data_IF_737442640150
#
_entry.id   IF_737442640150
#
_cell.length_a   1.000
_cell.length_b   1.000
_cell.length_c   1.000
_cell.angle_alpha   90.00
_cell.angle_beta   90.00
_cell.angle_gamma   90.00
#
_symmetry.space_group_name_H-M   'P 1'
#
loop_
_entity.id
_entity.type
_entity.pdbx_description
1 polymer ?
#
# COMPACT_ATOMS: atom_id res chain seq x y z
N UNK A 1 11.20 14.18 -7.64
CA UNK A 1 12.59 13.25 -7.09
C UNK A 1 13.16 12.32 -7.59
N UNK A 2 14.08 11.95 -7.34
CA UNK A 2 15.08 11.27 -8.34
C UNK A 2 15.66 10.13 -7.06
N UNK A 3 15.16 8.77 -7.28
CA UNK A 3 15.70 7.78 -7.04
C UNK A 3 16.61 7.38 -7.76
N UNK A 4 16.93 6.10 -7.04
CA UNK A 4 18.66 5.78 -8.21
C UNK A 4 18.06 4.59 -8.59
N UNK A 5 16.90 4.02 -8.54
CA UNK A 5 15.86 2.63 -8.87
C UNK A 5 15.32 2.71 -10.80
N UNK A 6 15.58 1.39 -11.09
CA UNK A 6 14.96 1.69 -12.32
C UNK A 6 13.84 0.73 -12.36
N UNK A 7 12.23 1.55 -12.95
CA UNK A 7 11.28 0.93 -12.78
C UNK A 7 11.05 -0.58 -13.55
N UNK A 8 12.04 -1.49 -13.83
CA UNK A 8 12.53 -2.81 -13.75
C UNK A 8 12.62 -3.70 -12.87
N UNK A 9 13.75 -2.76 -12.14
CA UNK A 9 14.14 -3.11 -10.95
C UNK A 9 13.13 -3.65 -9.76
N UNK A 10 12.21 -2.57 -9.58
CA UNK A 10 10.92 -2.24 -8.77
C UNK A 10 10.00 -3.43 -9.01
N UNK A 11 10.01 -3.32 -10.23
CA UNK A 11 8.71 -4.51 -10.98
C UNK A 11 9.10 -6.06 -10.98
N UNK A 12 10.64 -5.84 -10.87
CA UNK A 12 10.98 -7.61 -10.54
C UNK A 12 11.24 -7.73 -9.43
N UNK A 13 11.44 -6.93 -8.02
CA UNK A 13 11.32 -6.66 -6.83
C UNK A 13 9.97 -7.54 -6.24
N UNK A 14 8.86 -6.61 -6.91
CA UNK A 14 7.36 -6.72 -6.46
C UNK A 14 6.88 -8.55 -7.27
N UNK A 15 7.00 -8.81 -8.04
CA UNK A 15 7.30 -10.20 -8.70
C UNK A 15 7.70 -11.31 -8.01
N UNK A 16 8.93 -10.81 -7.22
CA UNK A 16 9.54 -11.68 -6.15
C UNK A 16 9.18 -11.73 -5.19
N UNK A 17 8.16 -11.14 -4.71
CA UNK A 17 7.83 -10.89 -3.24
C UNK A 17 8.31 -10.10 -2.19
N UNK A 18 9.05 -9.35 -2.73
CA UNK A 18 10.32 -8.06 -2.07
C UNK A 18 9.35 -7.09 -1.56
N UNK A 19 9.63 -6.45 -0.55
CA UNK A 19 8.95 -5.39 -0.24
C UNK A 19 10.16 -4.06 -1.37
N UNK A 20 9.15 -3.06 -1.43
CA UNK A 20 9.83 -1.59 -2.22
C UNK A 20 9.49 -0.16 -1.20
N UNK A 21 10.11 0.85 -1.25
CA UNK A 21 9.39 1.88 -0.86
C UNK A 21 9.14 3.05 -1.50
N UNK A 22 7.33 3.50 -1.19
CA UNK A 22 7.24 4.00 -2.40
C UNK A 22 7.32 6.00 -1.83
N UNK A 23 7.86 6.87 -2.37
CA UNK A 23 8.09 7.93 -1.67
C UNK A 23 7.34 8.86 -2.14
N UNK A 24 6.50 10.29 -1.73
CA UNK A 24 5.32 10.83 -1.99
C UNK A 24 6.28 12.24 -2.71
N UNK A 25 5.89 13.02 -2.83
CA UNK A 25 6.30 14.72 -3.04
C UNK A 25 6.30 15.31 -1.49
N UNK A 26 7.57 16.20 -1.68
CA UNK A 26 7.31 17.44 -0.14
C UNK A 26 6.17 18.02 -0.24
N UNK A 27 5.67 18.30 -1.27
CA UNK A 27 4.21 18.88 -1.00
C UNK A 27 3.04 18.80 -0.89
N UNK A 28 3.72 17.14 -0.71
CA UNK A 28 2.01 16.40 -0.03
C UNK A 28 2.47 15.83 1.07
N UNK A 29 2.81 14.88 1.03
CA UNK A 29 2.59 13.87 3.07
C UNK A 29 4.73 14.82 3.46
N UNK A 30 4.74 13.71 2.35
CA UNK A 30 6.42 14.02 2.46
C UNK A 30 6.40 12.97 3.41
N UNK A 31 6.00 11.54 2.68
CA UNK A 31 6.29 10.33 3.52
C UNK A 31 6.88 9.12 3.16
N UNK A 32 7.21 7.86 3.19
CA UNK A 32 7.40 6.89 2.89
C UNK A 32 6.77 5.38 3.27
N UNK A 33 6.14 4.67 2.17
CA UNK A 33 5.49 3.73 2.34
C UNK A 33 6.42 2.33 2.02
N UNK A 34 6.24 1.47 2.88
CA UNK A 34 6.89 0.22 2.21
C UNK A 34 5.74 -0.64 1.86
N UNK A 35 5.75 -1.19 0.66
CA UNK A 35 5.21 -1.25 -0.12
C UNK A 35 5.02 -3.41 -0.75
N UNK A 36 4.32 -4.43 -0.75
CA UNK A 36 4.43 -5.49 -0.98
C UNK A 36 3.06 -5.71 -1.69
N UNK A 37 3.36 -6.23 -3.02
CA UNK A 37 2.05 -7.00 -3.72
C UNK A 37 1.74 -8.22 -2.55
N UNK A 38 -0.14 -8.55 -2.27
CA UNK A 38 -0.58 -8.80 -1.23
C UNK A 38 -0.50 -10.39 -1.41
N UNK A 39 -0.37 -10.74 -3.18
CA UNK A 39 -0.63 -12.38 -3.52
C UNK A 39 1.12 -12.63 -2.85
N UNK A 40 1.38 -11.54 -2.83
CA UNK A 40 3.12 -12.27 -2.93
C UNK A 40 3.30 -12.09 -1.95
N UNK A 41 2.89 -11.81 -0.82
CA UNK A 41 3.14 -12.19 1.14
C UNK A 41 2.91 -13.27 1.45
N UNK A 42 4.40 -12.88 2.34
CA UNK A 42 4.59 -13.91 3.24
C UNK A 42 4.64 -14.18 4.49
N UNK A 43 4.62 -14.86 5.77
CA UNK A 43 4.69 -14.21 7.28
C UNK A 43 6.00 -13.72 7.63
N UNK A 44 7.16 -14.10 7.06
CA UNK A 44 8.18 -13.69 7.04
C UNK A 44 8.35 -12.10 6.59
N UNK A 45 8.26 -11.65 5.40
CA UNK A 45 7.76 -9.99 5.01
C UNK A 45 6.77 -9.28 5.25
N UNK A 46 5.78 -9.98 5.88
CA UNK A 46 4.19 -8.70 6.95
C UNK A 46 5.53 -8.48 8.22
N UNK A 47 5.96 -9.55 8.95
CA UNK A 47 6.69 -9.16 9.70
C UNK A 47 7.79 -8.61 10.15
N UNK A 48 8.15 -8.83 8.94
CA UNK A 48 9.21 -7.22 8.41
C UNK A 48 8.72 -5.93 7.86
N UNK A 49 7.49 -6.00 7.66
CA UNK A 49 7.20 -4.72 7.64
C UNK A 49 6.61 -4.07 8.84
N UNK A 50 5.72 -4.87 9.30
CA UNK A 50 5.07 -4.67 10.73
C UNK A 50 6.26 -4.19 11.66
N UNK A 51 7.36 -4.83 11.87
CA UNK A 51 8.51 -4.07 12.38
C UNK A 51 8.96 -3.04 12.11
N UNK A 52 9.58 -2.94 11.13
CA UNK A 52 10.00 -1.59 10.13
C UNK A 52 9.13 -0.29 10.06
N UNK A 53 7.72 -0.59 9.23
CA UNK A 53 7.11 0.35 9.07
C UNK A 53 6.50 0.78 10.31
N UNK A 54 6.09 0.31 10.92
CA UNK A 54 5.56 0.46 12.24
C UNK A 54 4.21 1.77 12.29
N UNK A 55 3.77 2.13 11.17
CA UNK A 55 2.68 2.74 10.09
C UNK A 55 1.15 1.91 10.26
N UNK A 56 0.15 2.00 9.88
CA UNK A 56 -1.37 1.84 9.50
C UNK A 56 -0.95 0.50 8.83
N UNK A 57 -1.29 -0.94 8.58
CA UNK A 57 -1.19 -1.89 7.71
C UNK A 57 -2.42 -1.71 7.29
N UNK A 58 -1.99 -1.30 5.72
CA UNK A 58 -3.57 -1.10 4.68
C UNK A 58 -3.26 -1.78 3.56
N UNK A 59 -4.44 -1.94 2.98
CA UNK A 59 -4.71 -2.38 2.23
C UNK A 59 -5.49 -2.16 0.77
N UNK A 60 -4.57 -1.61 -0.45
CA UNK A 60 -4.64 -0.88 -1.40
C UNK A 60 -5.64 -1.58 -2.23
N UNK A 61 -6.47 -1.63 -2.98
CA UNK A 61 -7.08 -2.18 -4.09
C UNK A 61 -7.95 -1.36 -5.22
N UNK A 62 -8.43 -1.84 -5.91
CA UNK A 62 -9.77 -1.27 -6.79
C UNK A 62 -11.03 -1.71 -6.44
N UNK A 63 -12.30 -1.05 -6.54
CA UNK A 63 -13.62 -0.65 -5.81
C UNK A 63 -13.96 -2.05 -6.33
N UNK A 64 -13.95 -2.63 -7.44
CA UNK A 64 -14.17 -4.31 -7.97
C UNK A 64 -14.39 -4.66 -6.53
N UNK A 65 -13.47 -4.72 -5.81
CA UNK A 65 -12.70 -5.78 -4.80
C UNK A 65 -13.34 -5.66 -3.76
N UNK A 66 -13.82 -4.56 -3.02
CA UNK A 66 -14.74 -3.75 -2.07
C UNK A 66 -15.76 -4.20 -2.35
N UNK A 67 -16.74 -4.06 -3.73
CA UNK A 67 -17.52 -4.21 -4.06
C UNK A 67 -18.23 -5.59 -3.64
N UNK A 68 -17.48 -6.81 -4.51
CA UNK A 68 -17.76 -7.99 -4.32
C UNK A 68 -17.90 -8.49 -2.84
N UNK A 69 -16.77 -8.14 -1.72
CA UNK A 69 -16.84 -8.69 -0.32
C UNK A 69 -17.53 -7.98 0.44
N UNK A 70 -18.27 -7.15 -0.29
CA UNK A 70 -19.39 -6.40 0.95
C UNK A 70 -18.60 -5.56 1.87
N UNK A 71 -17.87 -4.50 1.77
CA UNK A 71 -16.85 -4.30 2.68
C UNK A 71 -17.08 -2.22 2.58
N UNK A 72 -17.91 -1.68 3.18
CA UNK A 72 -18.42 -0.31 2.67
C UNK A 72 -17.35 0.47 3.20
N UNK A 73 -17.45 1.54 2.62
CA UNK A 73 -16.44 2.63 3.00
C UNK A 73 -16.51 3.36 3.85
N UNK A 74 -15.64 3.45 5.31
CA UNK A 74 -15.69 4.61 6.59
C UNK A 74 -16.93 5.82 5.99
N UNK A 75 -17.49 6.33 6.87
CA UNK A 75 -17.66 7.62 6.96
C UNK A 75 -16.55 8.82 7.25
N UNK A 76 -16.43 10.14 6.05
CA UNK A 76 -15.67 10.73 6.18
C UNK A 76 -16.35 11.70 6.80
N UNK A 77 -15.51 12.80 7.47
CA UNK A 77 -16.24 14.19 7.84
C UNK A 77 -15.46 14.83 7.40
N UNK A 78 -14.73 15.19 6.07
CA UNK A 78 -13.58 15.69 5.38
C UNK A 78 -12.46 16.28 5.92
N UNK A 79 -13.08 15.92 7.38
CA UNK A 79 -10.95 16.24 7.88
C UNK A 79 -9.88 15.89 7.41
N UNK A 80 -9.90 15.26 6.58
CA UNK A 80 -8.61 14.90 6.04
C UNK A 80 -8.20 15.21 4.63
N UNK A 81 -7.47 16.08 4.95
CA UNK A 81 -6.98 17.05 3.39
C UNK A 81 -6.16 16.05 2.34
N UNK A 82 -5.38 15.07 3.02
CA UNK A 82 -5.83 14.25 1.41
C UNK A 82 -6.66 12.83 1.18
N UNK A 83 -7.91 12.70 1.59
CA UNK A 83 -9.34 12.22 1.54
C UNK A 83 -8.66 11.04 0.96
N UNK A 84 -8.00 10.57 1.99
CA UNK A 84 -7.56 8.94 2.43
C UNK A 84 -8.93 8.14 1.99
N UNK A 85 -8.84 7.08 1.22
CA UNK A 85 -10.40 6.43 0.91
C UNK A 85 -10.66 4.93 1.44
N UNK A 86 -10.56 5.21 3.22
CA UNK A 86 -10.59 4.40 3.89
C UNK A 86 -12.03 3.34 3.70
N UNK A 87 -11.44 2.01 3.68
CA UNK A 87 -13.07 1.61 3.86
C UNK A 87 -13.27 0.72 5.33
N UNK A 88 -14.45 0.35 5.72
CA UNK A 88 -14.05 -0.34 7.46
C UNK A 88 -12.83 -1.40 7.26
N UNK A 89 -12.10 -1.67 8.21
CA UNK A 89 -11.04 -2.54 8.62
C UNK A 89 -12.30 -3.70 8.59
N UNK A 90 -11.05 -4.93 8.45
CA UNK A 90 -11.32 -6.43 8.61
C UNK A 90 -10.77 -7.18 8.66
N UNK A 91 -11.19 -8.32 9.40
CA UNK A 91 -10.53 -9.38 9.65
C UNK A 91 -10.91 -10.73 9.22
N UNK A 92 -10.12 -11.71 9.02
CA UNK A 92 -10.94 -13.34 8.35
C UNK A 92 -12.11 -13.46 9.67
N UNK A 93 -13.27 -14.36 9.34
CA UNK A 93 -14.09 -14.40 10.13
C UNK A 93 -13.62 -15.96 10.21
N UNK A 94 -12.67 -16.77 9.69
CA UNK A 94 -12.42 -18.08 10.27
C UNK A 94 -10.67 -18.18 10.52
N UNK A 95 -10.04 -18.68 10.95
CA UNK A 95 -8.62 -18.98 10.99
C UNK A 95 -8.07 -18.25 11.84
N UNK A 96 -8.31 -17.40 12.12
CA UNK A 96 -7.63 -16.31 12.86
C UNK A 96 -7.76 -16.25 14.58
N UNK A 97 -7.40 -16.20 15.57
CA UNK A 97 -7.56 -15.84 16.73
C UNK A 97 -7.69 -14.30 17.35
N UNK A 98 -6.86 -12.83 17.56
CA UNK A 98 -7.45 -12.08 17.68
C UNK A 98 -7.50 -11.12 16.43
N UNK A 99 -7.07 -11.44 15.15
CA UNK A 99 -6.83 -11.04 14.33
C UNK A 99 -5.41 -10.10 13.84
N UNK A 100 -4.80 -9.78 14.98
CA UNK A 100 -3.49 -8.97 14.97
C UNK A 100 -2.34 -9.41 14.79
N UNK A 101 -2.19 -10.69 15.21
CA UNK A 101 -0.75 -11.19 14.71
C UNK A 101 -0.57 -11.31 13.17
N UNK A 102 0.93 -11.40 13.10
CA UNK A 102 1.60 -11.61 11.83
C UNK A 102 0.32 -12.97 11.00
N UNK A 103 0.27 -13.78 11.42
CA UNK A 103 -0.50 -15.22 11.26
C UNK A 103 -1.82 -14.92 10.84
N UNK A 104 -2.65 -14.09 11.93
CA UNK A 104 -4.05 -13.98 11.33
C UNK A 104 -4.21 -12.82 10.50
N UNK A 105 -3.30 -11.85 10.69
CA UNK A 105 -3.18 -10.81 8.94
C UNK A 105 -3.04 -11.91 7.94
N UNK A 106 -2.25 -12.26 8.01
CA UNK A 106 -1.66 -13.26 6.73
C UNK A 106 -3.02 -14.44 6.02
N UNK A 107 -3.82 -14.87 7.52
CA UNK A 107 -4.87 -15.72 6.67
C UNK A 107 -5.99 -14.35 6.17
N UNK A 108 -6.09 -13.44 6.72
CA UNK A 108 -7.45 -12.19 6.17
C UNK A 108 -6.67 -11.73 5.19
N UNK A 109 -5.45 -11.27 4.97
CA UNK A 109 -4.74 -11.03 3.74
C UNK A 109 -4.98 -11.77 2.53
N UNK A 110 -4.87 -13.42 2.64
CA UNK A 110 -4.59 -14.64 1.82
C UNK A 110 -6.16 -14.49 1.31
N UNK A 111 -7.80 -14.18 2.20
CA UNK A 111 -8.81 -14.33 2.20
C UNK A 111 -9.27 -13.12 1.14
N UNK A 112 -8.16 -11.93 1.38
CA UNK A 112 -8.76 -11.10 0.87
C UNK A 112 -8.49 -10.52 -0.68
N UNK A 113 -7.41 -11.52 -1.22
CA UNK A 113 -6.69 -11.62 -2.30
C UNK A 113 -7.16 -13.11 -3.10
N UNK A 114 -7.99 -13.64 -2.77
CA UNK A 114 -8.33 -14.94 -3.06
C UNK A 114 -9.82 -14.53 -4.22
N UNK A 115 -9.80 -15.20 -5.08
CA UNK A 115 -11.15 -15.07 -6.16
C UNK A 115 -12.46 -16.05 -5.75
N UNK A 116 -12.08 -16.76 -4.82
CA UNK A 116 -13.22 -18.13 -4.55
C UNK A 116 -13.84 -16.90 -3.02
N UNK A 117 -12.94 -16.23 -2.43
CA UNK A 117 -14.12 -15.11 -1.35
C UNK A 117 -14.98 -14.67 -1.68
N UNK A 118 -16.11 -14.97 -0.61
CA UNK A 118 -17.40 -14.67 -0.28
C UNK A 118 -17.44 -13.53 0.90
N UNK A 119 -18.09 -12.62 1.07
CA UNK A 119 -18.11 -11.33 1.76
C UNK A 119 -18.17 -11.82 3.18
N UNK A 120 -19.48 -13.23 4.09
CA UNK A 120 -19.20 -14.32 5.23
C UNK A 120 -17.59 -14.75 5.52
N UNK A 121 -16.82 -14.88 4.79
CA UNK A 121 -15.45 -14.81 5.18
C UNK A 121 -14.94 -13.17 5.67
N UNK A 122 -15.70 -12.38 6.03
CA UNK A 122 -15.08 -11.30 6.68
C UNK A 122 -15.39 -11.10 8.09
N UNK A 123 -15.20 -10.84 9.25
CA UNK A 123 -15.36 -10.23 10.28
C UNK A 123 -15.14 -8.27 9.92
N UNK A 124 -16.44 -7.20 10.39
CA UNK A 124 -15.95 -5.96 10.53
C UNK A 124 -16.15 -5.44 11.71
N UNK A 125 -15.98 -4.95 12.21
CA UNK A 125 -14.54 -4.21 11.89
C UNK A 125 -13.65 -5.17 12.16
N UNK A 126 -12.39 -5.11 12.00
CA UNK A 126 -11.29 -5.53 11.87
C UNK A 126 -9.83 -5.47 12.43
N UNK A 127 -8.28 -5.43 11.84
CA UNK A 127 -7.28 -5.06 11.95
C UNK A 127 -6.53 -4.73 10.82
N UNK A 128 -6.97 -5.06 9.76
CA UNK A 128 -6.81 -4.49 8.21
C UNK A 128 -7.38 -3.75 7.27
N UNK A 129 -7.57 -2.67 7.23
CA UNK A 129 -8.04 -1.56 6.51
C UNK A 129 -7.57 -1.65 5.11
N UNK A 130 -8.93 -1.69 4.24
CA UNK A 130 -8.48 -1.54 2.99
C UNK A 130 -8.65 -0.18 2.75
N UNK A 131 -8.33 0.05 1.48
CA UNK A 131 -7.67 1.92 0.65
C UNK A 131 -8.67 1.63 -0.32
N UNK A 132 -9.63 2.15 -1.31
CA UNK A 132 -10.17 2.32 -1.98
C UNK A 132 -9.31 3.56 -3.18
N UNK A 133 -8.53 2.73 -4.11
CA UNK A 133 -7.71 3.65 -4.78
C UNK A 133 -9.07 4.04 -5.83
N UNK A 134 -8.33 5.55 -6.55
CA UNK A 134 -9.41 5.85 -7.68
C UNK A 134 -9.59 5.24 -9.10
N UNK A 135 -10.74 5.22 -9.54
CA UNK A 135 -10.60 4.79 -11.45
C UNK A 135 -9.50 4.68 -11.70
N UNK A 136 -9.27 6.34 -12.15
CA UNK A 136 -8.29 6.90 -13.20
C UNK A 136 -6.82 6.74 -11.81
N UNK A 137 -6.46 6.03 -11.00
CA UNK A 137 -5.38 5.56 -10.87
C UNK A 137 -4.45 6.79 -10.01
N UNK A 138 -3.36 7.27 -10.43
CA UNK A 138 -2.35 7.92 -10.57
C UNK A 138 -2.46 9.45 -11.02
N UNK A 139 -3.22 9.54 -12.19
CA UNK A 139 -4.20 10.17 -13.17
C UNK A 139 -4.91 10.87 -12.26
N UNK A 140 -5.54 10.58 -10.83
CA UNK A 140 -6.93 10.99 -10.36
C UNK A 140 -6.24 11.22 -9.11
N UNK A 141 -5.47 10.49 -8.82
CA UNK A 141 -4.71 10.82 -7.06
C UNK A 141 -3.26 10.27 -6.93
N UNK A 142 -2.52 11.38 -6.63
CA UNK A 142 -1.21 10.69 -6.69
C UNK A 142 -0.45 10.34 -5.29
N UNK A 143 -1.38 9.47 -4.90
CA UNK A 143 -0.93 9.16 -3.32
C UNK A 143 -0.57 7.49 -3.57
N UNK A 144 -0.32 7.23 -2.16
CA UNK A 144 0.21 5.98 -1.74
C UNK A 144 -0.55 4.45 -2.02
N UNK A 145 -1.64 4.86 -2.01
CA UNK A 145 -3.15 4.22 -2.45
C UNK A 145 -2.93 3.99 -3.91
N UNK A 146 -2.55 4.86 -4.53
CA UNK A 146 -3.04 4.61 -6.31
C UNK A 146 -1.78 4.35 -6.87
N UNK A 147 -0.53 4.67 -6.11
CA UNK A 147 1.13 4.02 -6.79
C UNK A 147 1.14 2.84 -6.08
N UNK A 148 0.50 2.33 -5.63
CA UNK A 148 1.08 0.78 -4.69
C UNK A 148 0.09 0.04 -5.71
N UNK A 149 -1.22 -0.15 -5.60
CA UNK A 149 -2.02 -0.18 -7.13
C UNK A 149 -1.80 -0.26 -8.49
N UNK A 150 -0.43 0.80 -8.87
CA UNK A 150 -0.41 0.96 -10.51
C UNK A 150 1.18 -0.02 -10.73
N UNK A 151 1.45 -0.43 -9.37
CA UNK A 151 2.70 -0.66 -9.52
C UNK A 151 2.37 -2.41 -9.49
N UNK A 152 1.50 -2.82 -8.60
CA UNK A 152 1.08 -4.09 -9.05
C UNK A 152 0.37 -4.48 -10.34
N UNK A 153 -0.52 -3.45 -11.19
CA UNK A 153 -0.38 -3.70 -12.36
C UNK A 153 0.75 -3.50 -13.43
N UNK A 154 1.43 -2.83 -13.11
CA UNK A 154 2.95 -3.12 -13.82
C UNK A 154 3.81 -4.16 -13.97
N UNK A 155 3.56 -4.79 -12.85
CA UNK A 155 3.81 -6.01 -12.18
C UNK A 155 3.53 -7.35 -12.91
N UNK A 156 1.89 -6.90 -13.50
CA UNK A 156 1.22 -8.18 -13.78
C UNK A 156 0.49 -9.24 -12.42
N UNK A 157 1.29 -8.52 -11.40
CA UNK A 157 -0.09 -9.34 -10.59
C UNK A 157 -1.02 -8.65 -9.81
N UNK A 158 -1.76 -9.17 -8.86
CA UNK A 158 -3.51 -8.82 -8.61
C UNK A 158 -3.17 -7.31 -8.35
N UNK A 159 -4.12 -6.29 -8.61
CA UNK A 159 -4.32 -5.01 -8.10
C UNK A 159 -4.57 -4.79 -6.63
N UNK A 160 -3.97 -5.78 -5.89
CA UNK A 160 -3.89 -5.32 -4.06
C UNK A 160 -2.48 -5.45 -3.68
N UNK A 161 -2.61 -4.53 -3.27
CA UNK A 161 -1.14 -3.94 -2.17
C UNK A 161 -1.69 -4.59 -0.63
N UNK A 162 -0.26 -4.81 0.04
CA UNK A 162 0.14 -4.25 1.39
C UNK A 162 1.13 -2.83 1.60
N UNK A 163 0.29 -2.01 2.17
CA UNK A 163 1.28 -0.68 2.30
C UNK A 163 1.22 -0.58 3.64
N UNK A 164 2.34 -0.13 4.29
CA UNK A 164 2.53 0.37 6.11
C UNK A 164 3.27 1.72 6.48
N UNK A 165 3.46 2.86 6.65
CA UNK A 165 4.04 3.81 6.75
C UNK A 165 4.92 3.94 7.31
N UNK A 166 6.42 4.02 6.99
CA UNK A 166 7.81 4.14 8.01
C UNK A 166 7.71 5.27 8.87
N UNK A 167 8.07 4.83 10.32
CA UNK A 167 7.99 5.57 11.41
C UNK A 167 9.44 5.64 11.71
N UNK A 168 9.98 6.59 12.28
CA UNK A 168 11.29 6.54 13.06
C UNK A 168 11.33 6.07 14.26
N UNK A 169 12.35 5.52 15.45
CA UNK A 169 12.32 5.02 16.54
C UNK A 169 11.54 5.79 17.63
N UNK A 170 11.85 7.16 17.52
CA UNK A 170 10.52 8.70 18.47
C UNK A 170 9.37 8.72 18.03
N UNK A 171 8.68 7.81 16.49
CA UNK A 171 7.48 7.89 16.65
C UNK A 171 7.03 8.83 15.46
N UNK A 172 7.72 9.89 15.07
CA UNK A 172 7.92 10.57 14.19
C UNK A 172 7.94 9.79 12.82
N UNK A 173 7.14 10.64 11.54
CA UNK A 173 7.08 9.85 10.42
C UNK A 173 9.10 9.80 9.34
N UNK A 174 9.40 9.00 9.35
CA UNK A 174 10.39 9.31 8.53
C UNK A 174 10.43 9.58 7.24
N UNK A 175 11.57 10.32 6.89
CA UNK A 175 11.59 11.53 5.52
C UNK A 175 12.46 10.95 5.19
N UNK A 176 12.82 11.56 3.80
CA UNK A 176 14.00 10.99 2.58
C UNK A 176 15.11 10.21 3.29
N UNK A 177 16.07 11.01 3.86
CA UNK A 177 16.95 10.59 4.38
C UNK A 177 17.02 9.28 5.60
N UNK A 178 16.00 9.52 6.18
CA UNK A 178 15.58 7.86 6.57
C UNK A 178 15.42 6.62 5.97
N UNK A 179 14.58 6.90 5.10
CA UNK A 179 14.13 5.47 4.26
C UNK A 179 14.96 5.34 3.23
N UNK A 180 15.89 6.67 2.69
CA UNK A 180 17.35 5.96 1.93
C UNK A 180 18.42 4.86 3.29
N UNK A 181 18.66 5.42 4.68
CA UNK A 181 18.88 4.57 5.40
C UNK A 181 18.35 3.35 5.74
N UNK A 182 17.26 2.96 5.40
CA UNK A 182 16.29 2.27 5.53
C UNK A 182 16.71 1.12 4.34
N UNK A 183 16.55 1.84 3.24
CA UNK A 183 16.61 0.93 2.11
C UNK A 183 18.28 0.32 1.73
N UNK A 184 18.58 1.03 2.40
CA UNK A 184 20.42 0.42 2.42
C UNK A 184 20.85 -0.34 3.14
N UNK A 185 19.87 -0.35 4.28
CA UNK A 185 20.28 -1.50 5.62
C UNK A 185 19.62 -2.57 5.03
N UNK A 186 18.51 -2.68 4.44
CA UNK A 186 18.11 -3.80 3.89
C UNK A 186 17.76 -4.45 2.37
N UNK A 187 18.65 -3.50 1.84
CA UNK A 187 19.03 -3.41 -0.14
C UNK A 187 17.69 -3.65 -0.58
N UNK A 188 16.77 -2.57 0.21
CA UNK A 188 15.19 -2.48 -0.82
C UNK A 188 15.45 -1.18 -1.49
N UNK A 189 14.93 -1.47 -2.73
CA UNK A 189 14.43 -0.62 -3.86
C UNK A 189 13.50 0.30 -3.33
N UNK A 190 13.66 1.96 -3.82
CA UNK A 190 13.02 2.98 -3.27
C UNK A 190 12.46 3.81 -5.20
N UNK A 191 11.10 4.01 -5.23
CA UNK A 191 10.43 4.47 -6.01
C UNK A 191 9.34 5.90 -5.64
N UNK A 192 10.05 7.22 -6.57
CA UNK A 192 8.90 8.44 -6.24
C UNK A 192 7.70 8.48 -6.80
N UNK A 193 6.36 8.66 -6.06
CA UNK A 193 5.23 8.58 -7.07
C UNK A 193 5.45 9.42 -8.16
N UNK A 194 6.25 10.76 -8.68
CA UNK A 194 6.73 11.20 -10.08
C UNK A 194 7.48 10.32 -10.14
N UNK A 195 8.25 9.49 -10.49
CA UNK A 195 9.09 8.08 -11.40
C UNK A 195 8.09 7.48 -11.59
N UNK A 196 7.18 7.05 -10.88
CA UNK A 196 5.97 6.19 -11.62
C UNK A 196 4.92 6.85 -12.53
N UNK A 197 4.72 7.76 -12.36
CA UNK A 197 3.86 8.62 -13.37
C UNK A 197 4.85 8.86 -14.29
N UNK A 198 6.06 9.39 -14.52
CA UNK A 198 6.79 9.96 -15.67
C UNK A 198 7.00 8.79 -16.50
N UNK A 199 7.27 7.35 -15.93
CA UNK A 199 7.11 5.83 -16.55
C UNK A 199 5.93 5.75 -17.18
N UNK A 200 4.89 5.97 -16.77
CA UNK A 200 3.61 5.36 -17.46
C UNK A 200 2.83 6.19 -18.44
N UNK A 201 2.83 7.44 -18.22
CA UNK A 201 2.18 8.81 -18.63
C UNK A 201 2.96 9.35 -19.52
N UNK A 202 4.26 9.44 -19.29
CA UNK A 202 5.31 10.33 -19.60
C UNK A 202 5.50 11.59 -19.16
N UNK A 203 6.00 12.76 -19.29
CA UNK A 203 6.66 13.77 -18.38
C UNK A 203 5.25 13.87 -17.69
N UNK A 204 5.46 14.61 -16.41
CA UNK A 204 4.29 14.92 -15.47
C UNK A 204 4.02 16.66 -15.97
N UNK A 205 2.76 16.33 -16.28
CA UNK A 205 2.10 17.95 -16.59
C UNK A 205 1.69 18.37 -15.38
N UNK A 206 3.07 19.33 -15.15
CA UNK A 206 2.87 20.29 -13.81
C UNK A 206 1.16 21.01 -13.88
N UNK A 207 0.46 20.16 -12.59
CA UNK A 207 -0.99 20.66 -12.76
C UNK A 207 -0.74 22.25 -12.24
N UNK A 208 -0.91 23.18 -13.64
CA UNK A 208 -0.90 24.99 -13.19
C UNK A 208 -2.29 24.86 -11.71
N UNK A 209 -1.73 25.46 -10.45
CA UNK A 209 -2.52 26.08 -9.46
C UNK A 209 -3.86 26.73 -10.36
N UNK A 210 -4.62 26.38 -10.00
CA UNK A 210 -5.59 27.38 -10.03
C UNK A 210 -6.34 27.83 -8.75
#
# INVERSE_FOLDING_TARGET
MKTSNNMETIVSDIKAGKPVIIVDSYDRENEGDLMLAAEMATPETLAFMAKWGRGIMCLPCMADRLERLSVPMMQSNKLDKFVTPFANSIDASEGVSTGVSVNDRMVTIQKFVSETSVPSDFAQPGHLFPLRARPGLLQERQGHTESSVELCLLAGVKPVAIIIEVMNDDGSMARLPQLEELAKRFQLNMISIDEIIEHKYGKVIQHASL
#
